data_IF_515205163592
#
_entry.id   IF_515205163592
#
_cell.length_a   1.000
_cell.length_b   1.000
_cell.length_c   1.000
_cell.angle_alpha   90.00
_cell.angle_beta   90.00
_cell.angle_gamma   90.00
#
_symmetry.space_group_name_H-M   'P 1'
#
loop_
_entity.id
_entity.type
_entity.pdbx_description
1 polymer ?
#
# COMPACT_ATOMS: atom_id res chain seq x y z
N UNK A 1 -30.00 -3.82 -43.06
CA UNK A 1 -29.54 -3.59 -41.46
C UNK A 1 -29.45 -5.39 -41.13
N UNK A 2 -29.06 -5.47 -41.04
CA UNK A 2 -28.36 -6.99 -39.90
C UNK A 2 -28.04 -6.65 -39.02
N UNK A 3 -29.11 -8.00 -38.31
CA UNK A 3 -29.30 -7.67 -36.88
C UNK A 3 -27.44 -8.45 -36.25
N UNK A 4 -26.63 -7.61 -35.49
CA UNK A 4 -25.51 -7.73 -34.88
C UNK A 4 -26.30 -8.91 -33.45
N UNK A 5 -26.04 -10.14 -33.53
CA UNK A 5 -25.91 -10.98 -32.75
C UNK A 5 -24.97 -11.40 -31.36
N UNK A 6 -25.14 -11.68 -30.43
CA UNK A 6 -24.44 -10.55 -29.39
C UNK A 6 -23.45 -11.82 -28.64
N UNK A 7 -22.29 -11.39 -28.94
CA UNK A 7 -20.77 -12.91 -28.32
C UNK A 7 -20.86 -13.97 -27.66
N UNK A 8 -22.39 -14.12 -26.75
CA UNK A 8 -22.64 -15.03 -26.32
C UNK A 8 -23.57 -16.51 -26.68
N UNK A 9 -24.46 -15.88 -28.07
CA UNK A 9 -24.62 -16.66 -28.86
C UNK A 9 -23.95 -17.42 -29.67
N UNK A 10 -23.21 -16.73 -30.50
CA UNK A 10 -21.88 -17.22 -31.44
C UNK A 10 -21.38 -18.54 -30.71
N UNK A 11 -20.45 -18.48 -29.50
CA UNK A 11 -20.12 -19.52 -28.74
C UNK A 11 -21.00 -20.84 -28.59
N UNK A 12 -22.28 -20.30 -28.36
CA UNK A 12 -23.01 -21.91 -28.62
C UNK A 12 -23.13 -22.37 -29.83
N UNK A 13 -23.35 -21.87 -30.72
CA UNK A 13 -23.22 -22.25 -31.80
C UNK A 13 -21.81 -23.05 -32.27
N UNK A 14 -21.22 -22.63 -32.18
CA UNK A 14 -19.85 -23.44 -32.71
C UNK A 14 -19.32 -24.74 -31.67
N UNK A 15 -20.16 -24.50 -30.81
CA UNK A 15 -19.83 -25.92 -29.17
C UNK A 15 -20.71 -27.05 -30.58
N UNK A 16 -22.60 -26.50 -30.86
CA UNK A 16 -22.66 -27.43 -31.05
C UNK A 16 -22.65 -27.89 -32.47
N UNK A 17 -21.92 -26.99 -33.79
CA UNK A 17 -21.36 -27.77 -35.12
C UNK A 17 -19.95 -27.98 -35.36
N UNK A 18 -19.12 -27.93 -34.21
CA UNK A 18 -18.02 -28.35 -34.44
C UNK A 18 -17.86 -29.95 -34.92
N UNK A 19 -19.04 -30.71 -34.14
CA UNK A 19 -18.61 -32.73 -34.27
C UNK A 19 -18.86 -32.59 -36.12
N UNK A 20 -19.88 -31.41 -36.61
CA UNK A 20 -20.28 -31.74 -37.85
C UNK A 20 -19.52 -31.06 -39.00
N UNK A 21 -19.44 -29.76 -38.37
CA UNK A 21 -17.86 -29.53 -39.05
C UNK A 21 -16.45 -30.93 -39.34
N UNK A 22 -16.05 -31.22 -38.60
CA UNK A 22 -14.70 -32.16 -37.91
C UNK A 22 -15.82 -33.30 -39.06
N UNK A 23 -16.90 -33.99 -39.01
CA UNK A 23 -16.91 -34.84 -39.91
C UNK A 23 -17.13 -34.32 -41.15
N UNK A 24 -17.20 -33.10 -42.09
CA UNK A 24 -17.23 -32.70 -43.37
C UNK A 24 -15.82 -32.87 -43.83
N UNK A 25 -15.14 -32.59 -42.77
CA UNK A 25 -13.50 -32.60 -43.25
C UNK A 25 -12.90 -33.93 -43.31
N UNK A 26 -13.62 -35.27 -43.45
CA UNK A 26 -13.22 -36.28 -43.43
C UNK A 26 -12.63 -36.99 -44.77
N UNK A 27 -10.74 -37.21 -45.10
CA UNK A 27 -10.68 -37.47 -46.84
C UNK A 27 -10.15 -36.11 -47.16
N UNK A 28 -10.13 -34.58 -46.67
CA UNK A 28 -9.86 -33.61 -46.98
C UNK A 28 -8.16 -33.62 -46.68
N UNK A 29 -7.66 -32.90 -48.08
CA UNK A 29 -6.09 -33.07 -47.34
C UNK A 29 -5.44 -31.55 -46.79
N UNK A 30 -6.28 -30.78 -47.63
CA UNK A 30 -6.09 -29.17 -47.41
C UNK A 30 -7.12 -28.16 -47.36
N UNK A 31 -7.04 -27.75 -46.42
CA UNK A 31 -7.93 -26.93 -46.12
C UNK A 31 -7.68 -25.07 -46.41
N UNK A 32 -7.80 -24.39 -47.23
CA UNK A 32 -7.14 -22.79 -46.93
C UNK A 32 -8.33 -22.22 -46.50
N UNK A 33 -8.49 -21.26 -45.55
CA UNK A 33 -9.52 -20.29 -45.32
C UNK A 33 -8.84 -18.63 -45.51
N UNK A 34 -10.20 -18.15 -46.00
CA UNK A 34 -9.32 -16.95 -46.82
C UNK A 34 -10.77 -16.19 -45.96
N UNK A 35 -10.19 -15.24 -45.76
CA UNK A 35 -10.81 -13.81 -45.11
C UNK A 35 -11.21 -14.60 -43.74
N UNK A 36 -10.88 -15.24 -42.93
CA UNK A 36 -11.56 -15.56 -41.23
C UNK A 36 -10.53 -14.80 -40.63
N UNK A 37 -11.31 -14.33 -39.42
CA UNK A 37 -10.80 -13.90 -37.75
C UNK A 37 -11.13 -14.95 -37.12
N UNK A 38 -9.78 -16.05 -36.70
CA UNK A 38 -10.19 -17.06 -35.44
C UNK A 38 -9.45 -16.20 -34.21
N UNK A 39 -10.43 -15.87 -33.28
CA UNK A 39 -9.98 -15.84 -31.73
C UNK A 39 -10.08 -17.02 -30.90
N UNK A 40 -8.75 -17.34 -30.75
CA UNK A 40 -8.81 -18.55 -29.98
C UNK A 40 -7.51 -18.29 -28.17
N UNK A 41 -8.43 -18.33 -27.33
CA UNK A 41 -8.24 -18.48 -26.04
C UNK A 41 -7.15 -18.94 -25.74
N UNK A 42 -6.76 -20.91 -25.78
CA UNK A 42 -6.36 -21.97 -25.42
C UNK A 42 -6.20 -22.61 -26.71
N UNK A 43 -5.26 -23.37 -27.76
CA UNK A 43 -5.23 -24.13 -28.44
C UNK A 43 -3.86 -25.15 -28.22
N UNK A 44 -4.66 -26.13 -27.91
CA UNK A 44 -3.30 -27.26 -27.76
C UNK A 44 -3.67 -28.31 -28.92
N UNK A 45 -2.27 -28.18 -29.14
CA UNK A 45 -1.99 -29.05 -30.64
C UNK A 45 -1.36 -30.30 -30.66
N UNK A 46 -2.27 -31.86 -30.94
CA UNK A 46 -1.28 -32.84 -30.69
C UNK A 46 -1.15 -33.34 -32.09
N UNK A 47 0.16 -33.66 -32.53
CA UNK A 47 0.53 -34.48 -33.79
C UNK A 47 1.12 -35.45 -33.04
N UNK A 48 0.49 -36.65 -33.21
CA UNK A 48 0.57 -38.32 -33.47
C UNK A 48 1.86 -38.19 -34.62
N UNK A 49 2.90 -38.50 -33.95
CA UNK A 49 4.15 -39.32 -34.32
C UNK A 49 3.86 -40.74 -34.54
N UNK A 50 3.38 -41.33 -35.14
CA UNK A 50 3.00 -42.71 -35.39
C UNK A 50 2.76 -42.84 -37.26
N UNK A 51 3.91 -43.59 -37.50
CA UNK A 51 3.38 -44.62 -38.84
C UNK A 51 2.63 -45.11 -38.73
N UNK A 52 0.91 -44.99 -38.92
CA UNK A 52 0.37 -45.93 -39.67
C UNK A 52 -0.06 -45.84 -40.46
N UNK A 53 -0.86 -46.91 -41.43
CA UNK A 53 -1.80 -46.58 -42.76
C UNK A 53 -2.72 -45.40 -42.58
N UNK A 54 -2.33 -44.15 -43.90
CA UNK A 54 -3.59 -43.43 -44.01
C UNK A 54 -4.73 -43.82 -44.25
N UNK A 55 -5.39 -43.78 -43.30
CA UNK A 55 -7.14 -44.20 -44.08
C UNK A 55 -8.46 -44.01 -42.50
N UNK A 56 -8.08 -43.68 -41.56
CA UNK A 56 -8.89 -44.01 -40.48
C UNK A 56 -8.40 -42.71 -39.78
N UNK A 57 -9.69 -41.50 -39.14
CA UNK A 57 -10.24 -40.88 -38.25
C UNK A 57 -10.21 -41.25 -36.75
N UNK A 58 -10.65 -42.64 -36.66
CA UNK A 58 -10.09 -43.15 -35.47
C UNK A 58 -9.22 -43.32 -34.62
N UNK A 59 -8.11 -42.89 -35.62
CA UNK A 59 -6.47 -42.29 -34.49
C UNK A 59 -6.70 -41.07 -34.34
N UNK A 60 -7.28 -40.42 -34.02
CA UNK A 60 -7.52 -38.78 -34.02
C UNK A 60 -8.23 -38.87 -32.42
N UNK A 61 -9.05 -39.84 -32.17
CA UNK A 61 -9.41 -40.19 -30.46
C UNK A 61 -8.22 -41.10 -29.91
N UNK A 62 -7.54 -40.71 -28.88
CA UNK A 62 -6.85 -41.39 -27.58
C UNK A 62 -8.43 -42.53 -27.55
N UNK A 63 -8.52 -44.00 -27.29
CA UNK A 63 -9.08 -45.22 -27.03
C UNK A 63 -9.55 -44.48 -25.60
N UNK A 64 -10.58 -43.88 -25.32
CA UNK A 64 -11.26 -43.32 -23.80
C UNK A 64 -10.83 -44.44 -22.62
N UNK A 65 -9.19 -43.57 -22.86
CA UNK A 65 -8.49 -43.60 -21.50
C UNK A 65 -9.02 -44.30 -20.32
N UNK A 66 -9.01 -45.34 -20.04
CA UNK A 66 -10.10 -45.40 -19.07
C UNK A 66 -9.16 -44.63 -17.68
N UNK A 67 -10.05 -43.91 -17.29
CA UNK A 67 -9.55 -42.85 -16.00
C UNK A 67 -8.38 -43.36 -15.34
N UNK A 68 -7.17 -42.77 -15.71
CA UNK A 68 -6.21 -43.18 -14.98
C UNK A 68 -6.29 -43.23 -13.59
N UNK A 69 -6.34 -44.42 -13.57
CA UNK A 69 -6.56 -45.45 -12.08
C UNK A 69 -5.81 -44.50 -10.83
N UNK A 70 -6.78 -43.77 -10.53
CA UNK A 70 -6.40 -42.30 -8.90
C UNK A 70 -4.91 -43.16 -8.65
N UNK A 71 -4.21 -42.57 -8.76
CA UNK A 71 -2.89 -43.21 -8.06
C UNK A 71 -3.11 -43.85 -6.53
N UNK A 72 -2.63 -44.93 -6.57
CA UNK A 72 -3.30 -45.27 -5.22
C UNK A 72 -2.30 -45.16 -3.83
N UNK A 73 -0.89 -44.19 -4.16
CA UNK A 73 -0.21 -43.81 -3.54
C UNK A 73 0.15 -42.29 -3.95
N UNK A 74 0.06 -41.29 -3.18
CA UNK A 74 0.87 -40.13 -3.72
C UNK A 74 2.34 -40.33 -3.51
N UNK A 75 3.44 -40.32 -4.38
CA UNK A 75 4.46 -40.38 -4.08
C UNK A 75 4.63 -38.99 -3.49
N UNK A 76 5.76 -39.29 -1.74
CA UNK A 76 6.22 -38.52 -0.85
C UNK A 76 7.07 -37.23 -1.76
N UNK A 77 6.09 -36.37 -2.62
CA UNK A 77 7.32 -35.21 -2.93
C UNK A 77 7.74 -34.45 -1.72
N UNK A 78 9.01 -34.64 -0.96
CA UNK A 78 9.14 -33.60 -0.04
C UNK A 78 9.34 -32.11 -1.07
N UNK A 79 8.44 -30.97 -1.14
CA UNK A 79 8.66 -29.88 -1.54
C UNK A 79 9.84 -28.96 -0.18
N UNK A 80 11.01 -28.77 -1.34
CA UNK A 80 11.86 -27.77 -0.69
C UNK A 80 11.86 -26.73 -1.46
N UNK A 81 11.08 -25.26 -0.64
CA UNK A 81 11.00 -23.90 -1.01
C UNK A 81 12.42 -23.32 -1.24
N UNK A 82 12.46 -22.73 -2.53
CA UNK A 82 13.54 -22.26 -2.98
C UNK A 82 13.49 -20.60 -2.24
N UNK A 83 14.71 -20.67 -1.92
CA UNK A 83 14.89 -18.99 -0.72
C UNK A 83 16.15 -18.07 -1.29
N UNK A 84 15.56 -17.30 -2.47
CA UNK A 84 16.19 -16.08 -2.33
C UNK A 84 16.97 -15.30 -1.45
N UNK A 85 18.49 -15.41 -1.64
CA UNK A 85 19.50 -14.60 -0.80
C UNK A 85 19.60 -13.25 -1.08
N UNK A 86 19.15 -12.14 -0.15
CA UNK A 86 19.38 -10.51 -1.01
C UNK A 86 20.24 -10.40 0.12
N UNK A 87 21.66 -9.43 -0.77
CA UNK A 87 22.57 -8.97 -0.58
C UNK A 87 22.24 -7.35 0.29
N UNK A 88 21.20 -6.84 0.25
CA UNK A 88 20.68 -5.58 0.96
C UNK A 88 19.62 -6.00 1.50
N UNK A 89 19.61 -4.81 2.49
CA UNK A 89 18.55 -4.61 3.79
C UNK A 89 17.74 -3.49 3.90
N UNK A 90 16.48 -3.57 4.38
CA UNK A 90 16.15 -1.77 4.82
C UNK A 90 16.55 -1.56 6.06
N UNK A 91 16.92 -0.17 6.24
CA UNK A 91 17.91 -0.20 7.30
C UNK A 91 16.40 0.48 8.28
N UNK A 92 16.96 -0.09 9.72
CA UNK A 92 15.83 0.34 10.81
C UNK A 92 16.12 1.92 11.11
N UNK A 93 14.85 2.34 11.23
CA UNK A 93 14.89 4.03 11.86
C UNK A 93 13.67 3.88 12.97
N UNK A 94 14.21 4.69 14.08
CA UNK A 94 13.79 4.84 15.32
C UNK A 94 12.88 5.61 15.14
N UNK A 95 11.78 5.49 15.79
CA UNK A 95 10.25 7.27 16.01
C UNK A 95 9.81 7.07 17.40
N UNK A 96 9.90 8.05 17.98
CA UNK A 96 9.83 8.36 19.49
C UNK A 96 10.64 7.88 20.12
N UNK A 97 10.73 9.01 21.26
CA UNK A 97 12.45 8.67 22.70
C UNK A 97 11.40 8.47 23.85
N UNK A 98 11.44 7.76 24.44
CA UNK A 98 11.43 7.65 26.06
C UNK A 98 11.94 8.66 26.89
N UNK A 99 11.80 8.68 27.78
CA UNK A 99 12.46 9.41 28.99
C UNK A 99 13.70 9.39 29.38
N UNK A 100 14.61 7.72 28.99
CA UNK A 100 15.52 7.82 29.19
C UNK A 100 16.08 8.06 27.75
N UNK A 101 15.98 8.16 27.03
CA UNK A 101 16.58 8.56 25.97
C UNK A 101 16.28 10.19 25.30
N UNK A 102 15.59 11.23 26.59
CA UNK A 102 15.78 12.50 26.80
C UNK A 102 14.06 12.96 25.93
N UNK A 103 13.22 11.67 25.23
CA UNK A 103 12.18 12.01 24.79
C UNK A 103 10.90 12.27 26.12
N UNK A 104 9.64 11.71 26.20
CA UNK A 104 8.25 12.21 26.72
C UNK A 104 7.90 10.64 26.13
N UNK A 105 7.75 9.86 25.41
CA UNK A 105 7.14 8.85 24.93
C UNK A 105 7.06 7.43 25.46
N UNK A 106 5.96 6.91 25.72
CA UNK A 106 6.07 5.64 26.76
C UNK A 106 6.59 4.63 25.59
N UNK A 107 6.89 4.73 24.70
CA UNK A 107 7.00 3.56 23.80
C UNK A 107 8.07 4.36 22.36
N UNK A 108 8.66 3.42 22.25
CA UNK A 108 9.65 3.40 20.55
C UNK A 108 9.17 2.57 19.69
N UNK A 109 8.93 2.82 18.53
CA UNK A 109 8.58 2.22 17.44
C UNK A 109 9.90 1.97 16.58
N UNK A 110 10.23 0.75 15.92
CA UNK A 110 11.48 0.48 14.99
C UNK A 110 10.21 0.09 14.17
N UNK A 111 10.93 0.42 12.16
CA UNK A 111 10.77 0.38 11.19
C UNK A 111 11.96 0.25 10.34
N UNK A 112 11.28 -0.90 9.34
CA UNK A 112 12.50 -1.36 8.53
C UNK A 112 13.01 -2.73 8.83
N UNK A 113 14.08 -2.67 8.38
CA UNK A 113 14.79 -4.03 9.01
C UNK A 113 15.06 -5.03 8.36
N UNK A 114 13.90 -4.90 7.20
CA UNK A 114 13.74 -6.44 6.30
C UNK A 114 14.59 -6.82 4.84
N UNK A 115 14.94 -8.03 5.34
CA UNK A 115 15.81 -8.31 4.43
C UNK A 115 15.13 -9.51 3.12
N UNK A 116 13.96 -9.53 2.96
CA UNK A 116 12.89 -10.44 2.31
C UNK A 116 12.01 -9.26 1.64
N UNK A 117 11.16 -9.76 0.48
CA UNK A 117 10.23 -9.09 0.15
C UNK A 117 8.87 -9.31 1.45
N UNK A 118 8.20 -8.40 1.40
CA UNK A 118 7.60 -8.30 2.99
C UNK A 118 6.27 -9.92 2.28
N UNK A 119 6.31 -10.61 4.00
CA UNK A 119 5.10 -11.54 3.56
C UNK A 119 5.50 -12.77 2.65
N UNK A 120 6.88 -12.69 1.64
CA UNK A 120 7.11 -13.76 0.61
C UNK A 120 7.49 -15.07 1.46
N UNK A 121 6.36 -16.03 1.04
CA UNK A 121 6.93 -17.55 1.32
C UNK A 121 7.90 -17.39 0.71
N UNK A 122 9.01 -18.55 1.39
CA UNK A 122 9.41 -19.24 2.88
C UNK A 122 9.67 -18.12 3.58
N UNK A 123 9.87 -17.19 3.25
CA UNK A 123 10.73 -16.35 3.94
C UNK A 123 9.96 -16.21 5.44
N UNK A 124 10.69 -15.56 6.49
CA UNK A 124 9.94 -15.02 8.04
C UNK A 124 9.57 -14.06 7.41
N UNK A 125 8.15 -13.39 8.69
CA UNK A 125 7.58 -12.44 8.38
C UNK A 125 8.89 -10.61 8.39
N UNK A 126 8.90 -9.62 8.15
CA UNK A 126 9.76 -8.53 8.42
C UNK A 126 9.78 -8.47 10.13
N UNK A 127 11.31 -8.69 10.49
CA UNK A 127 11.60 -8.14 11.73
C UNK A 127 10.14 -7.01 12.87
N UNK A 128 9.99 -5.78 11.99
CA UNK A 128 8.31 -5.26 12.87
C UNK A 128 7.64 -5.34 11.70
N UNK A 129 6.63 -5.48 12.47
CA UNK A 129 4.85 -5.49 11.90
C UNK A 129 5.05 -3.96 11.33
N UNK A 130 3.93 -3.95 10.37
CA UNK A 130 3.64 -2.06 9.61
C UNK A 130 2.87 -1.56 10.80
N UNK A 131 3.47 -0.46 10.56
CA UNK A 131 2.77 0.62 11.85
C UNK A 131 1.82 1.51 11.23
N UNK A 132 0.51 1.25 12.55
CA UNK A 132 -0.71 2.07 11.79
C UNK A 132 -0.59 3.50 12.56
N UNK A 133 -0.47 4.25 11.72
CA UNK A 133 -0.36 6.07 11.78
C UNK A 133 -2.07 6.54 11.86
N UNK A 134 -2.74 7.59 12.66
CA UNK A 134 -3.96 7.89 12.48
C UNK A 134 -3.57 9.19 12.48
N UNK A 135 -4.52 9.81 11.07
CA UNK A 135 -4.43 11.11 11.09
C UNK A 135 -5.13 12.17 12.11
N UNK A 136 -4.72 13.18 11.88
CA UNK A 136 -5.23 14.69 12.80
C UNK A 136 -5.11 15.44 11.97
N UNK A 137 -5.87 16.37 12.11
CA UNK A 137 -6.11 17.68 11.55
C UNK A 137 -5.91 18.96 12.89
N UNK A 138 -5.31 20.01 12.02
CA UNK A 138 -5.26 21.07 13.16
C UNK A 138 -6.44 22.59 13.50
N UNK A 139 -7.24 22.04 12.38
CA UNK A 139 -8.62 22.69 11.90
C UNK A 139 -9.79 21.47 11.68
N UNK A 140 -10.64 22.17 11.51
CA UNK A 140 -11.82 21.19 11.15
C UNK A 140 -11.60 21.92 10.07
N UNK A 141 -11.71 20.60 8.71
CA UNK A 141 -11.56 20.16 7.52
C UNK A 141 -12.93 19.45 6.67
N UNK A 142 -13.26 19.52 5.56
CA UNK A 142 -14.89 19.02 5.01
C UNK A 142 -13.96 17.48 4.68
N UNK A 143 -14.34 16.47 5.68
CA UNK A 143 -14.67 15.14 5.54
C UNK A 143 -16.10 14.09 4.71
N UNK A 144 -15.82 13.31 4.43
CA UNK A 144 -17.23 12.39 4.39
C UNK A 144 -17.32 12.11 5.41
N UNK A 145 -19.12 12.04 5.34
CA UNK A 145 -19.73 11.65 6.64
C UNK A 145 -19.57 10.13 7.33
N UNK A 146 -18.76 9.36 6.50
CA UNK A 146 -18.39 7.73 7.03
C UNK A 146 -16.97 8.09 8.12
N UNK A 147 -16.62 9.11 7.80
CA UNK A 147 -15.44 9.82 8.48
C UNK A 147 -15.93 10.93 9.51
N UNK A 148 -16.96 11.44 9.81
CA UNK A 148 -17.23 12.43 10.44
C UNK A 148 -18.16 11.47 11.84
N UNK A 149 -18.60 10.24 11.49
CA UNK A 149 -19.33 9.74 12.31
C UNK A 149 -18.58 9.44 13.34
N UNK A 150 -17.40 8.66 13.35
CA UNK A 150 -16.49 9.10 14.49
C UNK A 150 -15.73 9.56 15.48
N UNK A 151 -14.86 11.23 14.86
CA UNK A 151 -14.89 11.65 15.38
C UNK A 151 -15.15 13.03 15.34
N UNK A 152 -16.51 13.20 15.02
CA UNK A 152 -17.63 14.76 15.15
C UNK A 152 -17.29 15.57 16.57
N UNK A 153 -17.10 15.17 17.63
CA UNK A 153 -17.23 15.63 19.16
C UNK A 153 -15.82 16.47 18.99
N UNK A 154 -14.71 15.49 18.35
CA UNK A 154 -13.36 16.10 19.00
C UNK A 154 -12.77 16.39 17.31
N UNK A 155 -13.20 16.50 16.37
CA UNK A 155 -12.54 17.55 15.03
C UNK A 155 -12.05 19.12 15.53
N UNK A 156 -12.69 19.78 16.12
CA UNK A 156 -12.18 20.99 16.96
C UNK A 156 -10.45 20.90 17.58
N UNK A 157 -10.49 19.92 17.99
CA UNK A 157 -9.35 19.77 19.26
C UNK A 157 -8.68 18.41 18.80
N UNK A 158 -7.16 18.85 18.12
CA UNK A 158 -6.30 17.97 17.52
C UNK A 158 -6.03 17.24 18.82
N UNK A 159 -5.74 17.84 19.94
CA UNK A 159 -5.49 16.93 21.22
C UNK A 159 -6.37 15.53 21.65
N UNK A 160 -7.62 16.07 21.71
CA UNK A 160 -8.63 15.19 21.51
C UNK A 160 -8.98 14.03 20.97
N UNK A 161 -9.07 14.68 19.76
CA UNK A 161 -9.08 13.69 18.33
C UNK A 161 -7.71 12.87 18.68
N UNK A 162 -6.59 13.22 19.01
CA UNK A 162 -5.32 12.15 19.08
C UNK A 162 -5.63 10.95 20.40
N UNK A 163 -6.20 11.60 21.53
CA UNK A 163 -6.28 10.63 22.79
C UNK A 163 -7.32 9.48 21.84
N UNK A 164 -8.40 10.27 21.26
CA UNK A 164 -9.63 9.33 20.60
C UNK A 164 -8.66 8.36 19.52
N UNK A 165 -7.98 8.43 18.90
CA UNK A 165 -7.05 7.72 17.73
C UNK A 165 -6.64 7.09 18.53
N UNK A 166 -5.60 7.06 19.45
CA UNK A 166 -4.77 5.59 20.33
C UNK A 166 -5.70 5.72 21.15
N UNK A 167 -6.62 5.91 22.00
CA UNK A 167 -7.13 5.00 23.05
C UNK A 167 -8.00 4.19 22.60
N UNK A 168 -9.42 4.43 21.61
CA UNK A 168 -10.65 3.92 21.11
C UNK A 168 -9.89 2.86 19.76
N UNK A 169 -9.03 4.16 18.85
CA UNK A 169 -8.73 3.29 17.11
C UNK A 169 -7.38 2.09 17.70
N UNK A 170 -6.61 2.62 18.64
CA UNK A 170 -5.42 1.78 18.47
C UNK A 170 -4.30 1.97 17.48
N UNK A 171 -4.39 3.37 17.39
CA UNK A 171 -3.03 3.87 16.74
C UNK A 171 -1.99 3.56 17.37
N UNK A 172 -0.96 3.37 16.63
CA UNK A 172 0.59 3.21 16.89
C UNK A 172 1.38 4.27 17.37
N UNK A 173 1.01 5.50 15.90
CA UNK A 173 1.43 6.69 16.05
C UNK A 173 0.11 7.17 15.57
N UNK A 174 0.36 9.17 15.41
CA UNK A 174 -0.53 9.89 15.29
C UNK A 174 0.07 10.74 14.52
N UNK A 175 -0.46 11.34 13.48
CA UNK A 175 0.15 11.73 12.21
C UNK A 175 -0.95 13.13 12.75
N UNK A 176 -0.36 14.06 12.48
CA UNK A 176 -0.68 15.80 12.76
C UNK A 176 -0.57 16.13 11.44
N UNK A 177 -1.53 16.71 10.77
CA UNK A 177 -1.62 18.02 9.06
C UNK A 177 -1.98 18.98 9.87
N UNK A 178 -0.79 20.28 9.37
CA UNK A 178 -0.64 21.26 10.18
C UNK A 178 -1.54 21.91 8.95
N UNK A 179 -2.84 21.78 8.53
CA UNK A 179 -3.46 22.71 7.85
C UNK A 179 -3.63 24.03 7.79
N UNK A 180 -3.79 24.38 9.02
CA UNK A 180 -4.22 25.55 9.27
C UNK A 180 -2.57 26.96 8.73
N UNK A 181 -1.70 25.95 8.71
CA UNK A 181 0.00 27.02 8.22
C UNK A 181 -0.42 27.01 7.08
N UNK A 182 -0.95 27.02 5.72
CA UNK A 182 -1.30 26.97 4.59
C UNK A 182 -1.74 28.55 4.72
N UNK A 183 -0.21 29.24 3.24
CA UNK A 183 -0.54 30.68 3.83
C UNK A 183 -2.40 31.02 2.83
N UNK A 184 -2.97 30.38 2.23
CA UNK A 184 -4.15 30.17 1.36
C UNK A 184 -5.33 29.80 2.19
N UNK A 185 -4.84 29.25 3.06
CA UNK A 185 -5.85 29.00 4.46
C UNK A 185 -5.66 29.62 5.88
N UNK A 186 -5.41 30.00 6.21
CA UNK A 186 -5.24 30.63 7.94
C UNK A 186 -3.62 30.95 8.11
N UNK A 187 -2.66 30.70 7.22
CA UNK A 187 -1.44 31.16 7.30
C UNK A 187 -1.17 31.45 8.88
N UNK A 188 -1.48 30.38 9.73
CA UNK A 188 -1.23 30.24 10.75
C UNK A 188 0.31 30.04 10.83
N UNK A 189 0.67 31.10 11.80
CA UNK A 189 2.24 31.18 12.55
C UNK A 189 3.00 29.68 12.63
N UNK A 190 4.52 29.93 12.67
CA UNK A 190 5.23 28.49 13.26
C UNK A 190 4.83 28.47 14.75
N UNK A 191 4.88 29.35 15.45
CA UNK A 191 4.67 29.48 16.74
C UNK A 191 2.88 29.12 17.34
N UNK A 192 2.47 28.99 16.67
CA UNK A 192 0.88 28.60 16.95
C UNK A 192 1.05 27.33 16.32
N UNK A 193 1.46 26.75 15.21
CA UNK A 193 1.71 25.51 14.69
C UNK A 193 2.46 24.31 16.03
N UNK A 194 3.35 24.83 16.47
CA UNK A 194 4.30 24.65 17.68
C UNK A 194 3.27 23.94 18.80
N UNK A 195 2.60 24.88 19.09
CA UNK A 195 1.70 24.81 20.51
C UNK A 195 0.71 24.01 20.12
N UNK A 196 0.13 23.80 18.87
CA UNK A 196 -0.51 22.33 18.63
C UNK A 196 -0.06 21.29 18.62
N UNK A 197 1.26 21.07 18.29
CA UNK A 197 2.20 19.93 18.59
C UNK A 197 2.16 19.62 19.77
N UNK A 198 2.60 20.53 20.79
CA UNK A 198 2.76 20.57 21.93
C UNK A 198 1.73 19.92 22.77
N UNK A 199 0.63 20.51 22.21
CA UNK A 199 -0.94 20.04 22.82
C UNK A 199 -1.33 17.98 22.79
N UNK A 200 -0.81 18.18 21.40
CA UNK A 200 -0.98 16.58 20.82
C UNK A 200 0.63 15.91 22.21
N UNK A 201 1.49 16.31 21.90
CA UNK A 201 2.49 15.68 22.31
C UNK A 201 2.54 15.77 23.85
N UNK A 202 1.97 15.79 24.57
CA UNK A 202 1.03 16.12 25.87
C UNK A 202 -0.09 15.05 26.06
N UNK A 203 -1.19 14.90 25.15
CA UNK A 203 -2.03 14.50 25.10
C UNK A 203 -2.23 12.78 25.04
N UNK A 204 -1.31 12.60 24.55
CA UNK A 204 -0.77 10.86 23.75
C UNK A 204 0.85 10.52 24.15
N UNK A 205 1.09 9.30 24.30
CA UNK A 205 2.43 8.71 24.89
C UNK A 205 3.05 8.14 23.48
N UNK A 206 2.29 8.15 22.23
CA UNK A 206 2.40 7.60 20.85
C UNK A 206 3.85 8.02 20.43
N UNK A 207 4.30 7.99 19.02
CA UNK A 207 5.48 8.55 18.42
C UNK A 207 4.71 9.31 17.41
N UNK A 208 4.98 10.43 17.20
CA UNK A 208 4.03 11.51 16.49
C UNK A 208 4.56 11.56 14.73
N UNK A 209 4.12 12.01 14.06
CA UNK A 209 3.97 12.67 12.71
C UNK A 209 3.90 13.81 12.51
N UNK A 210 4.90 14.76 12.04
CA UNK A 210 4.10 16.32 12.03
C UNK A 210 3.84 16.54 9.99
N UNK A 211 2.81 16.76 9.68
CA UNK A 211 2.37 16.98 8.62
C UNK A 211 2.71 18.51 8.20
N UNK A 212 3.60 19.40 7.38
CA UNK A 212 3.32 20.22 6.82
C UNK A 212 2.06 20.15 6.15
N UNK A 213 1.81 21.98 4.82
CA UNK A 213 0.99 22.20 4.24
C UNK A 213 1.32 22.37 2.74
N UNK A 214 2.91 22.06 2.70
CA UNK A 214 3.26 21.71 1.15
C UNK A 214 3.93 22.84 0.77
N UNK A 215 4.05 24.29 1.28
CA UNK A 215 4.80 25.55 0.73
C UNK A 215 5.99 25.33 1.73
N UNK A 216 7.96 25.43 0.48
CA UNK A 216 8.43 25.35 1.06
C UNK A 216 9.66 26.46 2.42
N UNK A 217 8.84 27.14 1.96
CA UNK A 217 9.42 28.10 3.05
C UNK A 217 8.52 28.62 4.06
N UNK A 218 7.28 27.98 4.12
CA UNK A 218 6.32 28.20 5.34
C UNK A 218 6.62 27.15 5.87
N UNK A 219 6.78 25.60 5.13
CA UNK A 219 7.19 24.39 5.81
C UNK A 219 8.55 24.23 6.76
N UNK A 220 9.58 24.82 5.95
CA UNK A 220 10.62 25.10 6.78
C UNK A 220 10.58 25.87 8.35
N UNK A 221 9.95 26.98 8.06
CA UNK A 221 9.82 27.79 9.54
C UNK A 221 9.05 26.82 10.48
N UNK A 222 8.03 26.48 9.85
CA UNK A 222 7.14 25.74 10.93
C UNK A 222 8.01 24.55 11.54
N UNK A 223 8.86 23.32 10.70
CA UNK A 223 9.49 22.44 10.95
C UNK A 223 10.50 22.76 11.74
N UNK A 224 11.30 23.61 11.88
CA UNK A 224 12.36 23.96 12.44
C UNK A 224 11.74 24.78 14.09
N UNK A 225 10.74 25.65 14.11
CA UNK A 225 10.31 25.78 15.09
C UNK A 225 9.53 24.58 16.15
N UNK A 226 9.33 23.71 15.38
CA UNK A 226 9.04 22.38 16.22
C UNK A 226 9.81 21.49 16.56
N UNK A 227 10.50 21.31 15.88
CA UNK A 227 12.03 20.49 15.94
C UNK A 227 12.22 21.12 17.29
N UNK A 228 13.21 22.53 16.89
CA UNK A 228 13.43 22.92 18.79
C UNK A 228 12.66 22.92 19.97
N UNK A 229 10.75 23.16 19.64
CA UNK A 229 9.86 22.87 20.60
C UNK A 229 9.85 21.27 21.32
N UNK A 230 10.15 20.44 20.15
CA UNK A 230 10.07 18.91 20.75
C UNK A 230 11.22 18.13 20.86
N UNK A 231 12.49 18.87 21.27
CA UNK A 231 13.43 18.41 21.39
C UNK A 231 14.04 17.16 22.36
N UNK A 232 14.59 15.83 21.51
CA UNK A 232 14.61 14.62 21.85
C UNK A 232 13.43 13.97 21.51
N UNK A 233 12.23 14.28 20.85
CA UNK A 233 10.64 13.38 20.99
C UNK A 233 11.17 12.49 20.28
N UNK A 234 11.97 12.44 18.96
CA UNK A 234 12.30 11.71 18.26
C UNK A 234 11.19 11.68 17.24
N UNK A 235 10.30 12.78 16.90
CA UNK A 235 9.57 13.05 15.61
C UNK A 235 9.78 12.63 14.78
N UNK A 236 9.18 12.30 13.32
CA UNK A 236 8.85 12.18 12.26
C UNK A 236 8.66 13.34 11.49
N UNK A 237 9.56 14.23 10.69
CA UNK A 237 9.31 15.38 10.13
C UNK A 237 8.79 15.34 8.66
N UNK A 238 7.53 15.59 8.45
CA UNK A 238 7.05 15.29 6.66
C UNK A 238 5.83 16.35 6.37
N UNK A 239 6.68 16.62 5.27
CA UNK A 239 7.83 15.97 4.55
C UNK A 239 8.57 16.57 3.86
N UNK A 240 10.04 16.70 3.84
CA UNK A 240 10.62 17.39 2.90
C UNK A 240 10.82 16.87 1.28
N UNK A 241 10.93 18.20 0.52
CA UNK A 241 11.12 17.67 -0.90
C UNK A 241 12.21 18.34 -1.50
N UNK A 242 12.79 17.88 -2.59
CA UNK A 242 13.15 18.51 -4.17
C UNK A 242 12.69 20.26 -4.50
N UNK A 243 11.46 20.40 -3.85
CA UNK A 243 11.03 21.86 -3.97
C UNK A 243 11.88 22.99 -3.06
N UNK A 244 11.89 21.97 -1.56
CA UNK A 244 12.80 22.43 -0.41
C UNK A 244 14.39 22.90 -0.82
N UNK A 245 14.69 22.00 -1.72
CA UNK A 245 16.07 22.09 -2.21
C UNK A 245 16.28 22.99 -3.09
N UNK A 246 15.31 23.40 -3.85
CA UNK A 246 15.46 24.64 -4.69
C UNK A 246 15.15 25.57 -4.03
N UNK A 247 14.32 25.52 -3.00
CA UNK A 247 13.94 26.92 -2.13
C UNK A 247 15.20 27.40 -1.66
N UNK A 248 16.13 26.35 -1.36
CA UNK A 248 17.06 26.01 -0.52
C UNK A 248 16.96 26.40 0.87
N UNK A 249 15.97 25.86 1.38
CA UNK A 249 15.18 25.28 2.55
C UNK A 249 15.37 24.02 3.36
N UNK A 250 15.53 22.96 2.79
CA UNK A 250 15.72 21.86 2.83
C UNK A 250 17.27 21.54 4.14
N UNK A 251 18.11 22.56 3.38
CA UNK A 251 19.24 22.21 4.46
C UNK A 251 18.71 22.74 6.02
N UNK A 252 17.73 23.47 6.41
CA UNK A 252 17.81 24.41 7.46
C UNK A 252 16.47 23.15 7.97
N UNK A 253 15.89 22.92 7.51
CA UNK A 253 15.02 21.54 8.15
C UNK A 253 15.53 20.32 8.37
N UNK A 254 17.15 20.12 7.72
CA UNK A 254 17.75 18.83 7.81
C UNK A 254 18.51 18.73 9.34
N UNK A 255 19.07 20.11 8.92
CA UNK A 255 20.09 20.42 10.53
C UNK A 255 19.14 20.64 11.67
N UNK A 256 18.26 21.28 11.50
CA UNK A 256 17.27 21.09 12.83
C UNK A 256 16.81 19.85 13.28
N UNK A 257 16.47 18.76 12.65
CA UNK A 257 15.74 17.66 12.63
C UNK A 257 17.26 16.64 13.14
N UNK A 258 18.44 17.12 12.29
CA UNK A 258 19.20 16.19 13.05
C UNK A 258 20.01 16.90 14.58
N UNK A 259 19.54 18.09 14.89
CA UNK A 259 19.74 19.07 16.26
C UNK A 259 19.32 18.66 17.07
N UNK A 260 18.02 18.52 16.79
CA UNK A 260 17.30 17.99 18.12
C UNK A 260 16.36 16.94 17.67
N UNK A 261 17.36 16.02 17.82
CA UNK A 261 17.12 13.91 16.98
C UNK A 261 15.86 13.89 16.55
N UNK A 262 15.80 14.08 15.13
CA UNK A 262 14.35 14.15 14.62
C UNK A 262 14.71 12.89 13.24
N UNK A 263 13.75 12.56 13.14
CA UNK A 263 13.76 11.92 11.46
C UNK A 263 12.89 12.47 10.57
N UNK A 264 13.54 12.55 9.32
CA UNK A 264 12.92 13.56 8.24
C UNK A 264 12.09 12.14 7.33
N UNK A 265 11.19 12.74 6.40
CA UNK A 265 10.69 11.58 5.52
C UNK A 265 10.67 12.81 4.44
N UNK A 266 11.29 11.99 3.10
CA UNK A 266 11.77 12.33 2.22
C UNK A 266 10.60 11.91 0.81
N UNK A 267 10.07 12.86 0.58
CA UNK A 267 8.86 12.63 -0.84
C UNK A 267 9.11 13.00 -1.86
N UNK A 268 8.43 12.00 -3.00
CA UNK A 268 8.62 12.44 -3.88
C UNK A 268 7.55 11.35 -4.47
N UNK A 269 7.36 12.02 -5.99
CA UNK A 269 6.09 11.62 -6.77
C UNK A 269 6.18 10.44 -7.61
N UNK A 270 5.86 9.54 -7.19
CA UNK A 270 6.03 8.02 -8.74
C UNK A 270 7.49 8.00 -9.18
N UNK A 271 8.22 8.66 -8.70
CA UNK A 271 9.99 8.90 -9.26
C UNK A 271 11.08 8.61 -8.41
N UNK A 272 11.30 6.78 -8.36
CA UNK A 272 12.58 6.25 -8.11
C UNK A 272 14.41 7.46 -8.16
N UNK A 273 14.49 7.86 -9.02
CA UNK A 273 15.83 8.65 -9.58
C UNK A 273 15.83 10.16 -8.92
N UNK A 274 14.41 10.57 -8.47
CA UNK A 274 14.25 11.88 -7.19
C UNK A 274 14.40 11.30 -6.09
N UNK A 275 13.72 10.30 -5.59
CA UNK A 275 13.68 9.51 -4.04
C UNK A 275 15.32 9.28 -4.06
N UNK A 276 16.22 8.72 -4.66
CA UNK A 276 17.85 8.55 -4.68
C UNK A 276 18.41 10.19 -4.56
N UNK A 277 18.00 10.89 -5.69
CA UNK A 277 18.30 12.46 -5.51
C UNK A 277 17.98 12.84 -4.27
N UNK A 278 16.82 13.17 -3.38
CA UNK A 278 16.60 13.94 -2.22
C UNK A 278 17.14 12.84 -1.20
N UNK A 279 16.98 11.27 -1.06
CA UNK A 279 18.28 10.79 -0.26
C UNK A 279 19.42 11.30 -0.05
N UNK A 280 20.42 11.38 -1.60
CA UNK A 280 21.66 11.99 -1.28
C UNK A 280 21.78 13.19 -0.86
N UNK A 281 21.26 14.03 -0.92
CA UNK A 281 21.10 15.72 -0.83
C UNK A 281 20.80 15.59 0.83
N UNK A 282 19.98 14.93 1.51
CA UNK A 282 19.75 14.74 2.98
C UNK A 282 20.76 13.62 3.17
N UNK A 283 22.10 12.88 3.18
CA UNK A 283 22.82 12.53 3.47
C UNK A 283 23.95 13.36 3.96
N UNK A 284 24.20 15.13 3.29
CA UNK A 284 24.59 15.55 3.66
C UNK A 284 24.38 16.36 4.88
N UNK A 285 23.79 15.57 5.26
CA UNK A 285 23.05 16.46 7.17
C UNK A 285 22.44 15.61 8.16
N UNK A 286 22.16 14.64 7.55
CA UNK A 286 21.75 13.66 7.74
C UNK A 286 21.94 12.13 8.13
N UNK A 287 22.32 10.94 9.28
CA UNK A 287 22.43 9.54 9.17
C UNK A 287 21.35 9.36 8.52
N UNK A 288 21.79 7.99 7.48
CA UNK A 288 20.57 7.17 7.29
C UNK A 288 19.63 6.93 7.85
N UNK A 289 20.11 6.65 9.31
CA UNK A 289 18.70 5.75 9.54
C UNK A 289 17.84 7.02 10.21
N UNK A 290 18.18 8.38 9.77
CA UNK A 290 16.58 8.86 10.20
C UNK A 290 16.14 9.62 9.55
N UNK A 291 15.77 8.44 8.18
CA UNK A 291 15.40 8.98 6.56
C UNK A 291 14.24 8.08 6.62
N UNK A 292 13.18 8.43 6.23
CA UNK A 292 11.74 7.54 5.89
C UNK A 292 11.84 8.33 4.39
N UNK A 293 11.04 7.37 3.77
CA UNK A 293 10.62 7.45 1.92
C UNK A 293 8.79 7.38 2.06
N UNK A 294 8.21 8.82 1.29
CA UNK A 294 7.35 8.69 0.71
C UNK A 294 7.53 8.65 -0.81
N UNK A 295 6.77 7.37 -1.23
CA UNK A 295 7.31 7.40 -2.94
C UNK A 295 5.77 7.70 -3.73
N UNK A 296 4.39 8.21 -2.97
CA UNK A 296 3.77 8.56 -3.19
C UNK A 296 2.00 7.62 -2.85
N UNK A 297 0.95 8.42 -2.60
CA UNK A 297 -0.50 7.01 -2.35
C UNK A 297 -0.77 7.72 -3.39
N UNK A 298 -1.43 6.59 -4.34
CA UNK A 298 -2.64 7.61 -5.33
C UNK A 298 -3.81 6.46 -4.53
N UNK A 299 -5.05 6.99 -4.72
CA UNK A 299 -6.27 6.30 -4.52
C UNK A 299 -6.54 4.95 -5.79
N UNK A 300 -6.73 4.03 -4.50
CA UNK A 300 -8.00 2.95 -6.08
C UNK A 300 -8.51 3.62 -6.26
N UNK A 301 -8.40 2.86 -8.04
CA UNK A 301 -9.15 3.22 -9.14
C UNK A 301 -8.58 4.69 -9.92
N UNK A 302 -7.48 5.59 -9.32
CA UNK A 302 -6.65 6.43 -9.88
C UNK A 302 -5.22 6.26 -10.21
N UNK A 303 -4.93 5.08 -9.62
CA UNK A 303 -3.24 4.76 -9.84
C UNK A 303 -2.56 4.17 -8.70
N UNK A 304 -3.60 3.07 -7.98
CA UNK A 304 -2.79 2.25 -6.87
C UNK A 304 -1.53 1.31 -7.59
N UNK A 305 -2.36 1.26 -8.41
CA UNK A 305 -1.14 0.30 -9.39
C UNK A 305 0.34 1.18 -9.46
N UNK A 306 0.12 2.09 -9.67
CA UNK A 306 1.60 2.91 -9.81
C UNK A 306 1.92 2.79 -8.11
N UNK A 307 1.79 3.51 -6.99
CA UNK A 307 2.05 3.20 -5.65
C UNK A 307 2.39 1.84 -5.35
N UNK A 308 1.58 0.97 -6.00
CA UNK A 308 2.21 -0.40 -5.74
C UNK A 308 3.62 -0.76 -6.55
N UNK A 309 3.59 -0.67 -7.37
CA UNK A 309 4.46 -0.47 -8.21
C UNK A 309 5.93 -0.21 -7.57
N UNK A 310 5.79 1.70 -7.04
CA UNK A 310 6.78 2.27 -7.41
C UNK A 310 7.56 1.39 -6.34
N UNK A 311 6.73 1.34 -5.03
CA UNK A 311 7.36 0.64 -3.84
C UNK A 311 7.91 -0.58 -4.24
N UNK A 312 7.31 -1.37 -4.27
CA UNK A 312 7.70 -2.82 -4.77
C UNK A 312 9.07 -2.43 -5.56
N UNK A 313 9.45 -1.61 -6.59
CA UNK A 313 10.74 -1.47 -7.04
C UNK A 313 11.84 -0.91 -6.55
N UNK A 314 11.04 -0.02 -5.32
CA UNK A 314 12.08 0.88 -4.43
C UNK A 314 12.63 -0.56 -3.31
N UNK A 315 12.12 -1.23 -2.90
CA UNK A 315 11.64 -2.78 -2.07
C UNK A 315 13.08 -3.87 -2.66
N UNK A 316 12.77 -3.75 -3.73
CA UNK A 316 12.90 -4.90 -4.65
C UNK A 316 15.07 -4.37 -4.95
N UNK A 317 15.30 -2.90 -5.37
CA UNK A 317 16.45 -2.24 -5.56
C UNK A 317 17.11 -2.28 -4.14
N UNK A 318 16.49 -1.87 -3.12
CA UNK A 318 16.86 -2.16 -2.06
C UNK A 318 17.69 -2.71 -1.68
N UNK A 319 16.88 -4.19 -1.56
CA UNK A 319 17.15 -5.82 -1.27
C UNK A 319 18.31 -6.44 -2.17
N UNK A 320 18.35 -5.93 -2.98
CA UNK A 320 19.64 -6.12 -4.14
C UNK A 320 20.68 -5.32 -4.36
N UNK A 321 20.96 -4.35 -3.32
CA UNK A 321 21.76 -3.80 -2.63
C UNK A 321 21.99 -2.28 -3.00
N UNK A 322 20.77 -1.47 -3.81
CA UNK A 322 20.76 -0.02 -3.81
C UNK A 322 20.80 0.54 -2.27
N UNK A 323 22.09 0.89 -2.11
CA UNK A 323 21.98 1.67 -0.38
C UNK A 323 21.41 2.95 -0.61
N UNK A 324 20.66 3.96 -1.88
CA UNK A 324 20.22 5.16 -1.56
C UNK A 324 18.80 4.67 -1.46
N UNK A 325 18.15 3.66 -1.34
CA UNK A 325 16.84 3.20 -1.31
C UNK A 325 16.56 2.13 -0.04
N UNK A 326 17.71 2.13 1.07
CA UNK A 326 17.53 0.97 1.95
C UNK A 326 16.71 1.86 2.70
N UNK A 327 15.63 2.69 2.83
CA UNK A 327 14.97 3.62 3.82
C UNK A 327 13.53 2.51 3.96
N UNK A 328 12.74 2.74 4.68
CA UNK A 328 11.62 2.53 5.41
C UNK A 328 10.71 3.29 4.79
N UNK A 329 9.20 2.59 4.08
CA UNK A 329 8.83 3.45 3.66
C UNK A 329 7.05 3.79 3.81
N UNK A 330 7.03 5.23 3.98
CA UNK A 330 5.52 5.49 4.40
C UNK A 330 4.03 5.26 2.93
N UNK A 331 3.10 4.95 3.95
CA UNK A 331 1.99 5.49 2.18
C UNK A 331 0.94 5.92 3.19
N UNK A 332 0.27 7.13 2.83
CA UNK A 332 -0.93 7.71 2.63
C UNK A 332 -2.23 7.09 2.65
N UNK A 333 -2.07 5.91 2.99
CA UNK A 333 -3.22 5.24 2.67
C UNK A 333 -4.83 6.15 2.97
N UNK A 334 -5.22 6.93 3.50
CA UNK A 334 -6.21 7.89 3.55
C UNK A 334 -6.38 8.71 2.32
N UNK A 335 -5.09 8.73 1.53
CA UNK A 335 -5.63 9.20 0.30
C UNK A 335 -6.37 8.30 -0.40
N UNK A 336 -7.30 7.44 0.21
CA UNK A 336 -8.47 6.68 -0.75
C UNK A 336 -9.63 7.42 -0.52
N UNK A 337 -9.24 8.52 0.11
CA UNK A 337 -10.87 9.44 0.38
C UNK A 337 -10.65 10.42 -0.30
N UNK A 338 -9.72 11.00 -1.27
CA UNK A 338 -9.71 11.85 -2.40
C UNK A 338 -10.87 10.65 -3.48
N UNK A 339 -10.68 9.65 -3.83
CA UNK A 339 -11.59 9.39 -4.52
C UNK A 339 -13.00 9.38 -4.11
N UNK A 340 -13.84 10.10 -5.64
CA UNK A 340 -15.34 10.09 -5.41
C UNK A 340 -16.28 9.19 -4.94
N UNK A 341 -15.68 7.68 -5.27
CA UNK A 341 -16.36 7.17 -5.29
C UNK A 341 -16.11 6.11 -4.16
N UNK A 342 -15.41 6.76 -2.98
CA UNK A 342 -15.59 5.96 -2.23
C UNK A 342 -16.36 6.63 -0.87
N UNK A 343 -16.86 7.86 -1.48
CA UNK A 343 -17.96 8.42 -0.31
C UNK A 343 -19.13 9.20 -1.02
N UNK A 344 -19.47 9.28 -2.70
CA UNK A 344 -20.23 9.82 -3.27
C UNK A 344 -21.92 8.62 -3.02
N UNK A 345 -22.55 9.27 -3.37
CA UNK A 345 -23.94 8.62 -4.18
C UNK A 345 -23.71 8.29 -5.07
N UNK A 346 -24.38 6.44 -4.81
CA UNK A 346 -24.08 5.74 -6.48
C UNK A 346 -25.25 5.00 -6.24
N UNK A 347 -25.69 4.37 -7.43
CA UNK A 347 -26.42 3.24 -7.67
C UNK A 347 -26.37 2.12 -6.65
N UNK A 348 -27.06 1.57 -6.01
CA UNK A 348 -27.14 0.15 -4.76
C UNK A 348 -26.24 -1.20 -5.01
N UNK A 349 -26.15 -1.10 -6.55
CA UNK A 349 -25.40 -2.23 -7.61
C UNK A 349 -23.70 -1.99 -6.96
N UNK A 350 -23.17 -0.64 -6.50
CA UNK A 350 -22.24 -0.60 -6.46
C UNK A 350 -21.90 -0.77 -4.56
N UNK A 351 -22.91 -1.41 -3.60
CA UNK A 351 -22.55 -1.62 -2.74
C UNK A 351 -22.89 -0.35 -1.60
N UNK A 352 -23.29 -0.51 -0.57
CA UNK A 352 -23.89 0.67 0.50
C UNK A 352 -22.38 1.75 0.60
N UNK A 353 -22.86 2.70 0.97
CA UNK A 353 -22.46 4.20 0.63
C UNK A 353 -21.59 4.12 1.42
N UNK A 354 -21.61 3.77 2.99
CA UNK A 354 -20.89 3.98 4.10
C UNK A 354 -20.01 2.67 4.43
N UNK A 355 -19.95 1.79 3.42
CA UNK A 355 -18.76 0.43 3.61
C UNK A 355 -17.96 0.68 2.50
N UNK A 356 -18.32 1.78 1.50
CA UNK A 356 -17.26 1.54 -0.11
C UNK A 356 -16.06 2.27 0.99
N UNK A 357 -16.14 4.04 1.28
CA UNK A 357 -14.85 4.26 2.02
C UNK A 357 -14.08 3.57 2.96
N UNK A 358 -14.24 3.03 3.74
CA UNK A 358 -13.16 2.27 4.63
C UNK A 358 -12.70 0.77 3.47
N UNK A 359 -13.39 0.73 3.05
CA UNK A 359 -13.10 -0.86 1.87
C UNK A 359 -11.69 0.21 1.18
N UNK A 360 -12.15 1.24 0.31
CA UNK A 360 -11.63 1.59 -0.27
C UNK A 360 -9.69 1.80 0.44
N UNK A 361 -9.76 3.01 1.62
CA UNK A 361 -9.06 2.88 2.50
C UNK A 361 -8.01 1.31 3.18
N UNK A 362 -8.77 0.31 3.26
CA UNK A 362 -8.02 -0.81 3.59
C UNK A 362 -7.41 -1.67 2.49
N UNK A 363 -8.28 -1.58 1.10
CA UNK A 363 -7.32 -1.88 -0.18
C UNK A 363 -6.24 -1.58 -0.18
N UNK A 364 -6.01 0.03 0.04
CA UNK A 364 -5.47 0.91 -0.17
C UNK A 364 -3.76 0.68 0.61
N UNK A 365 -3.71 0.61 2.12
CA UNK A 365 -3.31 -0.10 2.72
C UNK A 365 -2.83 -1.67 2.63
N UNK A 366 -3.92 -2.37 2.68
CA UNK A 366 -3.27 -3.72 2.19
C UNK A 366 -2.43 -3.76 0.88
N UNK A 367 -2.53 -3.27 0.26
CA UNK A 367 -1.79 -3.37 -1.81
C UNK A 367 -0.28 -2.63 -1.27
N UNK A 368 -0.40 -1.55 -0.54
CA UNK A 368 1.28 -1.20 -0.16
C UNK A 368 1.58 -1.82 0.58
N UNK A 369 0.84 -2.13 1.96
CA UNK A 369 1.73 -2.88 2.74
C UNK A 369 2.52 -3.91 2.33
N UNK A 370 1.58 -4.89 0.64
CA UNK A 370 2.00 -5.81 0.28
C UNK A 370 3.33 -5.64 -0.55
N UNK A 371 3.24 -4.28 -0.75
CA UNK A 371 4.50 -3.81 -1.72
C UNK A 371 5.53 -3.61 -1.11
N UNK A 372 5.23 -3.31 0.45
CA UNK A 372 6.88 -3.62 1.39
C UNK A 372 6.62 -1.95 2.30
N UNK A 373 5.79 -1.39 2.18
CA UNK A 373 5.06 0.02 3.15
C UNK A 373 5.60 -0.82 4.72
N UNK A 374 6.38 0.49 5.43
CA UNK A 374 6.45 -0.31 6.92
C UNK A 374 5.22 1.05 7.91
N UNK A 375 5.20 2.16 7.29
CA UNK A 375 4.03 3.09 8.26
C UNK A 375 2.77 2.70 6.77
N UNK A 376 1.45 2.97 7.32
CA UNK A 376 0.48 3.10 6.98
C UNK A 376 -0.56 4.46 7.79
N UNK A 377 -0.61 5.42 7.17
CA UNK A 377 -1.42 6.62 7.68
C UNK A 377 -2.86 6.08 7.10
N UNK A 378 -4.10 6.23 7.80
CA UNK A 378 -5.16 5.96 7.96
C UNK A 378 -5.87 6.46 8.87
N UNK A 379 -7.17 6.20 8.50
CA UNK A 379 -8.24 7.79 9.02
C UNK A 379 -9.43 6.51 10.06
N UNK A 380 -10.27 5.61 8.97
CA UNK A 380 -11.34 4.73 9.77
C UNK A 380 -11.12 3.85 10.32
N UNK A 381 -12.19 3.84 11.27
CA UNK A 381 -11.24 2.31 12.62
C UNK A 381 -11.83 1.86 11.66
N UNK A 382 -12.57 1.46 11.38
CA UNK A 382 -13.05 -0.15 10.79
C UNK A 382 -12.05 -0.14 9.74
N UNK A 383 -11.32 -0.09 8.75
CA UNK A 383 -10.03 -0.19 8.15
C UNK A 383 -8.68 -0.41 8.93
N UNK A 384 -8.64 0.40 10.15
CA UNK A 384 -7.76 0.42 10.96
C UNK A 384 -8.00 -0.84 11.71
N UNK A 385 -8.96 -1.26 12.01
CA UNK A 385 -9.20 -2.82 12.96
C UNK A 385 -8.42 -3.82 11.84
N UNK A 386 -9.24 -3.95 10.62
CA UNK A 386 -9.13 -5.04 9.60
C UNK A 386 -7.53 -4.67 9.29
N UNK A 387 -7.15 -3.60 8.81
CA UNK A 387 -5.08 -3.94 8.41
C UNK A 387 -4.50 -4.83 9.75
N UNK A 388 -5.26 -3.97 11.14
CA UNK A 388 -4.32 -4.61 12.38
C UNK A 388 -4.24 -6.12 12.36
N UNK A 389 -5.65 -6.64 11.86
CA UNK A 389 -5.84 -7.84 12.36
C UNK A 389 -4.88 -8.80 11.12
N UNK A 390 -5.24 -8.46 9.82
CA UNK A 390 -4.14 -9.12 8.71
C UNK A 390 -3.08 -9.05 9.13
N UNK A 391 -2.51 -7.74 9.58
CA UNK A 391 -0.57 -7.61 9.88
C UNK A 391 -0.16 -8.50 11.27
N UNK A 392 -1.67 -8.59 11.97
CA UNK A 392 -1.26 -9.27 13.02
C UNK A 392 -1.00 -11.15 12.59
N UNK A 393 -2.40 -11.75 11.97
CA UNK A 393 -1.86 -12.85 11.20
C UNK A 393 -1.18 -13.45 10.01
N UNK A 394 -0.51 -11.93 9.70
CA UNK A 394 0.53 -12.50 8.21
C UNK A 394 2.03 -12.28 9.59
N UNK A 395 1.67 -11.86 10.61
CA UNK A 395 2.75 -11.64 11.20
C UNK A 395 3.70 -13.06 12.27
N UNK A 396 2.50 -14.32 12.46
CA UNK A 396 1.93 -15.15 13.12
C UNK A 396 2.07 -16.06 11.83
N UNK A 397 1.73 -16.07 10.71
CA UNK A 397 2.05 -17.27 9.79
C UNK A 397 0.97 -18.21 10.16
N UNK A 398 -0.50 -17.57 10.30
CA UNK A 398 -1.76 -17.75 10.55
C UNK A 398 -2.85 -17.88 9.67
N UNK A 399 -3.41 -19.26 8.95
CA UNK A 399 -3.95 -18.99 8.15
C UNK A 399 -5.60 -17.92 8.70
N UNK A 400 -6.11 -16.81 7.76
CA UNK A 400 -6.92 -16.15 8.10
C UNK A 400 -8.19 -16.64 7.67
N UNK A 401 -9.43 -16.96 8.81
CA UNK A 401 -10.21 -17.17 9.02
C UNK A 401 -11.15 -16.62 8.25
N UNK A 402 -11.72 -17.70 6.68
CA UNK A 402 -12.54 -17.09 5.42
C UNK A 402 -14.05 -16.21 6.08
N UNK A 403 -14.45 -17.18 7.49
CA UNK A 403 -16.05 -16.71 7.56
C UNK A 403 -15.97 -15.62 8.15
N UNK A 404 -14.81 -15.25 9.10
CA UNK A 404 -14.40 -13.58 9.57
C UNK A 404 -14.73 -12.87 8.98
N UNK A 405 -13.81 -12.50 7.63
CA UNK A 405 -13.55 -12.07 6.48
C UNK A 405 -15.14 -11.62 5.98
N UNK A 406 -15.96 -12.81 5.50
CA UNK A 406 -17.47 -12.37 4.84
C UNK A 406 -18.05 -11.66 5.54
N UNK A 407 -17.96 -11.41 6.62
CA UNK A 407 -18.80 -10.69 7.51
C UNK A 407 -18.26 -9.27 7.34
N UNK A 408 -17.13 -8.90 6.98
CA UNK A 408 -16.73 -7.86 7.31
C UNK A 408 -16.99 -6.66 6.00
N UNK A 409 -17.69 -6.48 5.50
CA UNK A 409 -18.43 -5.85 4.45
C UNK A 409 -19.48 -5.40 4.89
N UNK A 410 -20.22 -6.38 5.83
CA UNK A 410 -21.98 -6.21 6.25
C UNK A 410 -21.80 -5.65 8.23
N UNK A 411 -20.54 -6.06 8.46
CA UNK A 411 -19.94 -5.32 10.08
C UNK A 411 -20.37 -3.75 10.64
N UNK A 412 -21.70 -3.95 11.45
CA UNK A 412 -21.61 -2.48 12.06
C UNK A 412 -20.66 -1.85 12.88
N UNK A 413 -20.09 -1.04 12.52
CA UNK A 413 -19.18 -0.46 13.44
C UNK A 413 -19.48 0.07 14.89
#
# INVERSE_FOLDING_TARGET
MAEEKSPKENGKILRESLPRLLGLLDGVEKIELERVTLEIGDLEFFIPTGTGPAGSLAGLYPPVATAPAKPTSLIPATFTPYREEYSGRIREVMLGATRAQGGSRAKVLTIGGATTPPFAFPHTPPPHPPVLAVDVFDMEIALPQALKAGIKEVMGDPAEWARLNVNKFGADMVTIHLMSTDPLIHDASPRAAAKTVESVLQAVDVPIIIGGCGDPHKDAKVFCEIAEMADGERLLINSVTLDMAEARTLELVAKAARKHNHAVLGFTGLELNKAKELNRRLYEYLPPESIVMDLTTVALGYGLEYSFTIHERARNAALMGDAELQHPTISASTNAWAAREAWMKMDARFGARDIRGPLWETLNALTLMLAGVDILMMMHPAAIRTVRETVSNLMKHEPVNADKIAGWAGARI
#
